data_IF_148717039109
#
_entry.id   IF_148717039109
#
_cell.length_a   1.000
_cell.length_b   1.000
_cell.length_c   1.000
_cell.angle_alpha   90.00
_cell.angle_beta   90.00
_cell.angle_gamma   90.00
#
_symmetry.space_group_name_H-M   'P 1'
#
loop_
_entity.id
_entity.type
_entity.pdbx_description
1 polymer ?
#
# COMPACT_ATOMS: atom_id res chain seq x y z
N UNK A 1 -15.05 9.22 35.56
CA UNK A 1 -14.05 9.50 34.57
C UNK A 1 -13.82 8.38 33.63
N UNK A 2 -14.35 8.45 32.10
CA UNK A 2 -13.99 7.23 31.15
C UNK A 2 -12.73 6.98 30.80
N UNK A 3 -11.52 6.44 31.26
CA UNK A 3 -9.85 6.32 30.76
C UNK A 3 -10.35 5.95 29.37
N UNK A 4 -10.03 7.26 28.90
CA UNK A 4 -9.91 7.07 27.72
C UNK A 4 -8.69 6.03 26.88
N UNK A 5 -9.46 5.17 26.33
CA UNK A 5 -8.27 3.74 25.67
C UNK A 5 -6.96 4.70 24.93
N UNK A 6 -5.69 4.57 25.03
CA UNK A 6 -4.87 4.78 24.79
C UNK A 6 -4.31 4.57 23.19
N UNK A 7 -4.66 4.67 21.94
CA UNK A 7 -5.08 4.11 20.57
C UNK A 7 -4.01 5.11 20.44
N UNK A 8 -3.44 4.06 20.04
CA UNK A 8 -2.12 4.94 18.82
C UNK A 8 -2.47 4.16 17.61
N UNK A 9 -1.59 5.18 16.32
CA UNK A 9 -1.42 4.84 14.74
C UNK A 9 0.00 4.85 14.88
N UNK A 10 0.46 4.05 14.27
CA UNK A 10 2.09 4.07 14.09
C UNK A 10 2.09 3.71 12.48
N UNK A 11 2.79 4.71 12.04
CA UNK A 11 3.08 4.79 10.06
C UNK A 11 4.55 3.95 10.41
N UNK A 12 4.60 2.79 9.62
CA UNK A 12 6.46 2.07 9.34
C UNK A 12 6.90 2.39 8.02
N UNK A 13 7.67 2.98 7.55
CA UNK A 13 8.41 3.18 6.45
C UNK A 13 9.67 2.13 6.48
N UNK A 14 9.26 0.81 5.54
CA UNK A 14 10.17 -0.22 6.14
C UNK A 14 11.21 -0.10 4.62
N UNK A 15 12.59 -0.08 4.66
CA UNK A 15 13.33 -0.12 3.70
C UNK A 15 14.29 -0.67 3.90
N UNK A 16 14.99 -1.10 3.23
CA UNK A 16 16.69 -2.11 2.82
C UNK A 16 17.96 -1.63 4.38
N UNK A 17 17.76 -0.57 3.75
CA UNK A 17 19.02 0.38 4.38
C UNK A 17 18.72 0.84 6.37
N UNK A 18 17.68 1.33 6.03
CA UNK A 18 17.02 2.38 6.90
C UNK A 18 15.29 2.54 7.09
N UNK A 19 14.81 1.84 8.35
CA UNK A 19 13.53 2.06 8.47
C UNK A 19 13.14 3.19 9.44
N UNK A 20 12.21 4.15 9.12
CA UNK A 20 11.58 4.96 10.20
C UNK A 20 10.15 4.94 10.50
N UNK A 21 9.81 5.68 11.77
CA UNK A 21 8.69 4.62 12.46
C UNK A 21 7.76 6.51 12.81
N UNK A 22 6.14 6.85 12.37
CA UNK A 22 6.11 7.82 13.00
C UNK A 22 4.95 7.17 13.56
N UNK A 23 4.39 7.89 14.40
CA UNK A 23 3.39 7.67 15.66
C UNK A 23 2.32 8.87 15.63
N UNK A 24 0.73 8.74 16.18
CA UNK A 24 0.44 9.25 16.42
C UNK A 24 -0.75 8.88 17.58
N UNK A 25 -0.92 9.95 18.93
CA UNK A 25 -2.44 9.70 19.84
C UNK A 25 -2.27 10.85 19.64
N UNK A 26 -4.30 10.83 20.35
CA UNK A 26 -4.61 12.00 20.80
C UNK A 26 -4.43 13.36 21.42
N UNK A 27 -2.84 13.01 22.41
CA UNK A 27 -2.16 13.79 22.46
C UNK A 27 -1.20 14.71 21.68
N UNK A 28 -1.34 14.31 20.91
CA UNK A 28 -0.18 14.94 19.60
C UNK A 28 -1.32 16.00 18.93
N UNK A 29 -0.72 17.04 18.67
CA UNK A 29 -1.46 17.62 16.85
C UNK A 29 -1.15 17.28 15.80
N UNK A 30 -0.02 16.60 15.44
CA UNK A 30 0.11 15.97 13.98
C UNK A 30 1.23 14.71 14.13
N UNK A 31 1.32 13.72 13.36
CA UNK A 31 2.27 12.80 13.93
C UNK A 31 3.83 13.11 14.11
N UNK A 32 4.03 12.49 14.59
CA UNK A 32 5.14 12.59 15.10
C UNK A 32 6.53 11.43 14.69
N UNK A 33 7.32 11.64 14.14
CA UNK A 33 8.55 10.72 13.56
C UNK A 33 9.63 10.68 15.15
N UNK A 34 9.80 9.41 15.05
CA UNK A 34 10.37 8.83 16.20
C UNK A 34 11.94 9.20 15.76
N UNK A 35 12.97 9.83 17.04
CA UNK A 35 14.74 9.55 16.60
C UNK A 35 14.88 8.12 16.93
N UNK A 36 15.82 7.74 16.55
CA UNK A 36 17.20 6.77 16.45
C UNK A 36 17.82 6.69 17.94
N UNK A 37 17.83 7.43 18.06
CA UNK A 37 18.91 7.73 19.85
C UNK A 37 18.98 8.89 19.88
N UNK A 38 19.72 9.31 21.26
CA UNK A 38 19.74 10.07 22.37
C UNK A 38 20.19 11.25 21.75
N UNK A 39 20.78 11.84 20.74
CA UNK A 39 21.19 13.16 19.72
C UNK A 39 20.00 12.95 18.58
N UNK A 40 18.79 14.09 18.67
CA UNK A 40 17.72 14.11 18.26
C UNK A 40 17.92 14.32 16.70
N UNK A 41 18.80 13.99 16.34
CA UNK A 41 19.29 14.47 14.65
C UNK A 41 18.77 13.13 14.06
N UNK A 42 19.05 11.43 14.51
CA UNK A 42 19.11 10.51 13.44
C UNK A 42 17.51 10.16 13.56
N UNK A 43 16.80 10.04 12.39
CA UNK A 43 15.21 9.44 12.21
C UNK A 43 15.26 8.11 11.91
N UNK A 44 16.43 7.75 11.45
CA UNK A 44 16.50 6.29 10.95
C UNK A 44 17.18 5.04 11.24
N UNK A 45 16.08 4.01 11.51
CA UNK A 45 16.71 3.20 12.38
C UNK A 45 17.42 1.87 11.51
N UNK A 46 18.41 1.86 11.84
CA UNK A 46 19.48 0.84 10.80
C UNK A 46 18.41 -0.50 10.71
N UNK A 47 18.23 -1.22 9.39
CA UNK A 47 17.65 -2.14 8.87
C UNK A 47 18.15 -3.15 9.09
N UNK A 48 18.00 -4.56 9.74
CA UNK A 48 19.24 -5.69 10.06
C UNK A 48 19.27 -6.33 8.25
N UNK A 49 20.86 -6.33 8.24
CA UNK A 49 21.35 -6.84 6.76
C UNK A 49 20.48 -7.89 6.12
N UNK A 50 20.35 -9.21 7.03
CA UNK A 50 20.19 -10.58 6.67
C UNK A 50 18.62 -9.83 6.38
N UNK A 51 17.72 -8.88 6.84
CA UNK A 51 16.20 -9.26 7.24
C UNK A 51 15.64 -9.05 5.52
N UNK A 52 15.87 -8.39 4.72
CA UNK A 52 15.29 -8.55 3.48
C UNK A 52 15.51 -9.86 2.72
N UNK A 53 16.78 -10.04 2.45
CA UNK A 53 17.15 -11.44 1.85
C UNK A 53 16.54 -12.54 2.67
N UNK A 54 15.84 -12.52 3.82
CA UNK A 54 15.66 -14.15 4.85
C UNK A 54 14.23 -13.68 4.37
N UNK A 55 13.57 -12.61 4.62
CA UNK A 55 12.27 -12.54 3.90
C UNK A 55 11.87 -12.74 2.13
N UNK A 56 12.58 -12.42 1.96
CA UNK A 56 12.87 -12.75 0.02
C UNK A 56 12.85 -14.18 -0.11
N UNK A 57 13.64 -14.50 0.64
CA UNK A 57 13.59 -16.27 0.33
C UNK A 57 12.36 -17.10 1.36
N UNK A 58 11.42 -16.13 1.78
CA UNK A 58 10.35 -16.88 2.44
C UNK A 58 10.70 -17.85 3.65
N UNK A 59 11.45 -17.48 4.00
CA UNK A 59 12.09 -18.41 5.45
C UNK A 59 11.45 -17.86 6.63
N UNK A 60 10.87 -18.82 7.74
CA UNK A 60 10.52 -18.40 8.75
C UNK A 60 11.62 -17.91 9.92
N UNK A 61 12.65 -17.84 9.80
CA UNK A 61 13.53 -17.29 10.48
C UNK A 61 13.78 -15.69 9.70
N UNK A 62 13.44 -15.93 8.38
CA UNK A 62 12.66 -13.91 8.28
C UNK A 62 11.54 -13.34 8.77
N UNK A 63 10.87 -14.46 8.62
CA UNK A 63 9.50 -13.44 9.62
C UNK A 63 9.62 -13.47 10.92
N UNK A 64 10.47 -14.30 12.38
CA UNK A 64 11.13 -14.16 13.05
C UNK A 64 11.85 -13.38 13.50
N UNK A 65 13.36 -12.29 12.92
CA UNK A 65 13.60 -11.53 12.76
C UNK A 65 13.03 -10.18 12.31
N UNK A 66 12.04 -10.48 11.07
CA UNK A 66 10.91 -9.30 11.43
C UNK A 66 10.02 -8.59 12.72
N UNK A 67 9.71 -9.80 13.04
CA UNK A 67 8.99 -9.40 14.40
C UNK A 67 9.60 -8.91 15.64
N UNK A 68 11.57 -9.80 15.30
CA UNK A 68 12.06 -8.64 16.88
C UNK A 68 12.67 -7.72 16.83
N UNK A 69 12.62 -7.28 15.31
CA UNK A 69 12.78 -5.97 14.57
C UNK A 69 11.90 -4.97 14.83
N UNK A 70 10.46 -5.79 14.59
CA UNK A 70 9.05 -4.67 15.16
C UNK A 70 8.80 -4.49 16.42
N UNK A 71 9.12 -5.29 17.20
CA UNK A 71 9.24 -5.36 18.79
C UNK A 71 10.54 -3.82 19.35
N UNK A 72 11.39 -4.22 18.47
CA UNK A 72 12.94 -2.78 18.68
C UNK A 72 12.52 -1.49 18.44
N UNK A 73 11.84 -1.53 16.94
CA UNK A 73 10.61 -0.61 16.78
C UNK A 73 10.06 -0.19 18.03
N UNK A 74 9.02 -0.84 18.43
CA UNK A 74 8.18 -0.01 19.14
C UNK A 74 8.67 0.22 20.42
N UNK A 75 9.34 -0.65 20.94
CA UNK A 75 10.00 0.36 22.27
C UNK A 75 10.74 1.11 22.22
N UNK A 76 10.98 1.99 20.92
CA UNK A 76 11.28 3.08 20.86
C UNK A 76 10.21 4.47 20.60
N UNK A 77 8.50 4.04 21.15
CA UNK A 77 7.32 4.86 21.08
C UNK A 77 7.47 5.85 22.16
N UNK A 78 8.27 5.32 23.58
CA UNK A 78 8.37 5.64 24.65
C UNK A 78 7.65 7.20 24.92
N UNK A 79 7.75 7.98 23.99
CA UNK A 79 6.95 9.35 24.03
C UNK A 79 5.19 9.35 23.81
N UNK A 80 4.86 8.18 23.34
CA UNK A 80 3.56 7.96 23.20
C UNK A 80 2.44 7.04 24.50
N UNK A 81 2.96 6.38 25.18
CA UNK A 81 2.89 6.12 26.41
C UNK A 81 3.12 4.09 25.92
N UNK A 82 2.28 3.59 27.16
CA UNK A 82 1.80 2.35 26.64
C UNK A 82 0.53 2.36 26.02
N UNK A 83 0.28 1.93 24.96
CA UNK A 83 -0.55 1.61 23.87
C UNK A 83 -1.58 0.63 25.01
N UNK A 84 -3.31 0.93 25.19
CA UNK A 84 -4.08 0.00 24.59
C UNK A 84 -4.27 -0.73 23.43
N UNK A 85 -4.56 0.19 22.38
CA UNK A 85 -4.60 -0.73 21.23
C UNK A 85 -3.62 -0.18 20.38
N UNK A 86 -3.02 -0.59 19.37
CA UNK A 86 -2.25 -0.70 18.06
C UNK A 86 -2.62 -0.84 16.95
N UNK A 87 -2.65 0.45 15.61
CA UNK A 87 -2.61 0.49 14.44
C UNK A 87 -1.51 0.66 13.51
N UNK A 88 -1.38 -0.25 13.21
CA UNK A 88 0.01 -0.12 12.20
C UNK A 88 -0.14 -0.53 10.74
N UNK A 89 0.33 0.91 10.23
CA UNK A 89 0.18 0.50 8.81
C UNK A 89 2.03 0.39 8.32
N UNK A 90 2.64 -0.39 7.32
CA UNK A 90 3.39 -0.56 6.92
C UNK A 90 3.58 -0.26 5.46
N UNK A 91 4.71 0.74 4.94
CA UNK A 91 4.85 1.40 3.97
C UNK A 91 6.26 1.00 3.08
N UNK A 92 6.04 0.41 2.21
CA UNK A 92 7.46 -0.04 1.16
C UNK A 92 7.29 0.37 0.14
N UNK A 93 8.51 1.05 -1.12
CA UNK A 93 8.61 1.01 -2.44
C UNK A 93 7.56 0.32 -3.21
N UNK A 94 7.58 -0.75 -2.73
CA UNK A 94 6.81 -1.80 -3.63
C UNK A 94 6.32 -2.99 -2.96
N UNK A 95 5.04 -3.11 -2.58
CA UNK A 95 4.39 -4.14 -1.69
C UNK A 95 4.39 -5.60 -2.58
N UNK A 96 4.79 -6.64 -1.79
CA UNK A 96 4.58 -7.72 -2.87
C UNK A 96 4.40 -8.48 -1.87
N UNK A 97 3.70 -9.76 -2.55
CA UNK A 97 2.66 -10.89 -1.53
C UNK A 97 3.64 -11.42 -0.38
N UNK A 98 5.08 -11.84 -0.69
CA UNK A 98 6.23 -12.58 0.45
C UNK A 98 6.27 -11.71 1.63
N UNK A 99 6.02 -9.98 1.18
CA UNK A 99 6.27 -9.05 2.35
C UNK A 99 4.80 -8.80 2.87
N UNK A 100 3.37 -8.34 2.31
CA UNK A 100 2.41 -8.84 2.92
C UNK A 100 2.03 -10.08 4.26
N UNK A 101 2.26 -10.99 3.77
CA UNK A 101 2.69 -12.08 4.47
C UNK A 101 3.40 -11.99 5.71
N UNK A 102 4.75 -11.93 5.74
CA UNK A 102 5.74 -11.76 6.30
C UNK A 102 5.22 -10.64 7.65
N UNK A 103 4.73 -9.38 6.94
CA UNK A 103 5.04 -8.10 8.28
C UNK A 103 3.92 -8.48 8.36
N UNK A 104 2.49 -9.04 7.62
CA UNK A 104 1.20 -9.42 8.60
C UNK A 104 1.24 -10.33 10.20
N UNK A 105 2.16 -11.44 9.65
CA UNK A 105 2.48 -12.74 10.51
C UNK A 105 3.68 -11.85 11.50
N UNK A 106 4.82 -11.14 11.36
CA UNK A 106 5.74 -10.51 12.20
C UNK A 106 5.11 -9.51 13.20
N UNK A 107 3.77 -8.90 12.72
CA UNK A 107 2.85 -8.15 13.60
C UNK A 107 2.19 -8.62 14.67
N UNK A 108 1.22 -9.90 14.23
CA UNK A 108 0.68 -10.78 15.09
C UNK A 108 1.59 -10.98 15.94
N UNK A 109 2.34 -11.73 16.09
CA UNK A 109 3.86 -11.93 16.45
C UNK A 109 3.90 -10.90 18.21
N UNK A 110 4.04 -9.65 17.86
CA UNK A 110 4.01 -8.74 18.55
C UNK A 110 2.63 -8.39 19.15
N UNK A 111 1.40 -8.92 19.16
CA UNK A 111 0.38 -8.87 19.81
C UNK A 111 -0.49 -7.87 18.69
N UNK A 112 -0.15 -7.25 18.02
CA UNK A 112 -1.05 -6.39 17.27
C UNK A 112 -1.98 -7.14 16.23
N UNK A 113 -3.14 -6.61 16.55
CA UNK A 113 -4.49 -7.62 15.83
C UNK A 113 -4.37 -7.47 14.42
N UNK A 114 -5.14 -8.40 13.72
CA UNK A 114 -4.81 -8.33 12.64
C UNK A 114 -5.58 -7.74 11.89
N UNK A 115 -7.02 -7.18 12.03
CA UNK A 115 -7.59 -6.56 11.47
C UNK A 115 -7.02 -5.33 11.89
N UNK A 116 -6.07 -4.84 12.92
CA UNK A 116 -5.31 -3.30 12.89
C UNK A 116 -3.81 -3.55 12.43
N UNK A 117 -4.18 -4.27 11.13
CA UNK A 117 -2.38 -4.80 10.66
C UNK A 117 -2.97 -4.22 9.04
N UNK A 118 -2.44 -2.66 8.49
CA UNK A 118 -2.44 -2.40 7.12
C UNK A 118 -0.99 -2.17 6.33
N UNK A 119 -0.84 -2.43 4.83
CA UNK A 119 0.23 -2.32 4.17
C UNK A 119 -0.57 -1.39 3.10
N UNK A 120 0.64 -0.55 2.63
CA UNK A 120 0.57 0.32 1.62
C UNK A 120 2.13 0.32 0.65
N UNK A 121 1.99 1.00 -0.36
CA UNK A 121 3.27 1.47 -1.08
C UNK A 121 3.48 2.61 -0.99
N UNK A 122 4.75 3.48 -1.30
CA UNK A 122 5.08 4.97 -1.38
C UNK A 122 4.15 5.74 -1.79
N UNK A 123 3.80 5.54 -3.10
CA UNK A 123 2.60 5.91 -3.77
C UNK A 123 1.58 6.37 -3.10
N UNK A 124 1.10 5.77 -2.20
CA UNK A 124 -0.11 5.69 -1.34
C UNK A 124 0.50 6.62 0.28
N UNK A 125 1.85 6.38 0.58
CA UNK A 125 2.37 7.37 1.63
C UNK A 125 2.24 8.57 1.21
N UNK A 126 2.65 9.00 -0.12
CA UNK A 126 2.65 10.39 -0.51
C UNK A 126 1.03 10.54 -0.56
N UNK A 127 0.52 9.76 -1.31
CA UNK A 127 -0.97 10.29 -1.51
C UNK A 127 -1.80 10.76 0.34
N UNK A 128 -1.46 9.86 1.21
CA UNK A 128 -2.06 9.84 2.26
C UNK A 128 -1.46 11.06 2.94
N UNK A 129 0.16 11.76 3.04
CA UNK A 129 0.52 12.77 3.38
C UNK A 129 -0.30 13.84 3.10
N UNK A 130 0.10 13.91 1.52
CA UNK A 130 -1.08 15.31 1.10
C UNK A 130 -1.94 15.82 1.10
N UNK A 131 -2.79 14.74 1.02
CA UNK A 131 -4.26 14.99 1.30
C UNK A 131 -4.34 15.16 3.06
N UNK A 132 -4.14 15.07 4.05
CA UNK A 132 -3.47 15.25 5.22
C UNK A 132 -2.77 16.78 5.29
N UNK A 133 -2.49 17.44 4.39
CA UNK A 133 -1.51 18.83 4.38
C UNK A 133 -2.79 19.96 4.45
N UNK A 134 -2.86 21.21 4.55
CA UNK A 134 -3.48 22.52 4.48
C UNK A 134 -3.70 22.83 3.08
N UNK A 135 -5.00 22.97 2.33
CA UNK A 135 -5.69 22.63 1.26
C UNK A 135 -4.33 23.68 0.44
N UNK A 136 -3.87 24.25 0.25
CA UNK A 136 -3.51 25.59 -0.29
C UNK A 136 -2.33 24.70 -0.78
N UNK A 137 -1.80 23.64 -0.24
CA UNK A 137 -0.51 23.17 -0.81
C UNK A 137 -0.96 21.82 -1.68
N UNK A 138 -1.79 22.16 -2.00
CA UNK A 138 -2.31 20.82 -2.98
C UNK A 138 -3.55 21.11 -3.54
N UNK A 139 -4.07 22.44 -4.22
CA UNK A 139 -4.66 23.02 -5.14
C UNK A 139 -4.44 22.58 -6.66
N UNK A 140 -3.48 22.44 -6.67
CA UNK A 140 -3.16 21.94 -8.05
C UNK A 140 -2.69 20.90 -7.64
N UNK A 141 -1.81 20.44 -9.18
CA UNK A 141 -1.08 19.19 -8.76
C UNK A 141 0.36 19.56 -7.73
N UNK A 142 1.27 18.20 -7.50
CA UNK A 142 1.88 18.24 -6.29
C UNK A 142 3.26 17.81 -6.50
N UNK A 143 4.59 17.94 -7.03
CA UNK A 143 5.42 17.25 -7.43
C UNK A 143 6.32 16.39 -6.19
N UNK A 144 6.74 15.24 -6.49
CA UNK A 144 7.99 14.70 -5.45
C UNK A 144 8.68 14.26 -6.33
N UNK A 145 10.25 14.92 -6.17
CA UNK A 145 11.76 14.21 -6.61
C UNK A 145 11.87 13.74 -5.30
N UNK A 146 12.56 12.46 -6.00
CA UNK A 146 12.69 11.46 -4.92
C UNK A 146 14.77 10.86 -5.11
N UNK A 147 15.71 10.83 -3.92
CA UNK A 147 16.56 11.14 -4.73
C UNK A 147 17.37 9.50 -4.27
N UNK A 148 17.47 8.59 -4.83
CA UNK A 148 17.70 7.41 -3.97
C UNK A 148 19.07 6.57 -5.38
N UNK A 149 20.13 6.70 -4.78
CA UNK A 149 21.22 5.82 -5.04
C UNK A 149 21.67 6.14 -6.34
N UNK A 150 22.22 7.85 -6.50
CA UNK A 150 22.55 8.83 -8.30
C UNK A 150 21.15 8.38 -8.83
N UNK A 151 19.84 8.14 -8.15
CA UNK A 151 19.36 8.18 -9.44
C UNK A 151 17.35 9.33 -8.34
N UNK A 152 17.18 10.80 -9.43
CA UNK A 152 16.32 11.71 -9.26
C UNK A 152 15.54 11.29 -9.98
N UNK A 153 13.77 10.75 -9.06
CA UNK A 153 12.90 10.62 -10.04
C UNK A 153 12.06 10.93 -9.66
N UNK A 154 10.81 11.51 -10.41
CA UNK A 154 10.27 12.34 -10.43
C UNK A 154 9.14 11.93 -10.42
N UNK A 155 7.59 12.27 -9.50
CA UNK A 155 6.17 11.69 -9.19
C UNK A 155 5.38 12.96 -9.27
N UNK A 156 4.94 12.97 -9.94
CA UNK A 156 3.29 13.76 -10.36
C UNK A 156 2.18 13.35 -9.25
N UNK A 157 1.51 14.28 -8.00
CA UNK A 157 0.57 13.53 -7.86
C UNK A 157 -0.80 14.60 -8.50
N UNK A 158 -1.68 14.39 -8.76
CA UNK A 158 -2.71 15.12 -9.06
C UNK A 158 -4.10 14.48 -9.03
N UNK A 159 -5.29 15.21 -8.55
CA UNK A 159 -6.51 15.37 -8.29
C UNK A 159 -7.72 15.58 -9.07
N UNK A 160 -8.20 14.26 -9.48
CA UNK A 160 -9.66 14.25 -10.64
C UNK A 160 -10.60 14.74 -9.83
N UNK A 161 -11.23 15.25 -10.02
CA UNK A 161 -12.93 15.73 -8.85
C UNK A 161 -13.71 15.64 -10.05
N UNK A 162 -13.80 15.55 -11.49
CA UNK A 162 -15.10 14.80 -11.63
C UNK A 162 -15.34 13.40 -11.53
N UNK A 163 -14.58 12.87 -10.83
CA UNK A 163 -15.45 11.60 -10.11
C UNK A 163 -15.73 12.26 -8.40
N UNK A 164 -16.99 11.17 -8.46
CA UNK A 164 -17.36 11.30 -6.73
C UNK A 164 -17.25 9.88 -6.19
N UNK A 165 -16.28 9.63 -5.33
CA UNK A 165 -15.41 10.15 -4.94
C UNK A 165 -14.25 10.76 -5.94
N UNK A 166 -13.57 12.05 -5.28
CA UNK A 166 -12.38 12.57 -6.11
C UNK A 166 -11.02 11.33 -6.50
N UNK A 167 -10.73 10.84 -7.41
CA UNK A 167 -9.68 9.89 -7.40
C UNK A 167 -8.58 10.80 -7.69
N UNK A 168 -7.06 10.04 -6.73
CA UNK A 168 -5.92 10.92 -6.59
C UNK A 168 -5.54 9.84 -7.44
N UNK A 169 -4.23 10.32 -8.80
CA UNK A 169 -3.22 9.58 -9.42
C UNK A 169 -1.77 10.03 -8.63
N UNK A 170 -0.76 9.16 -8.59
CA UNK A 170 0.70 9.36 -8.67
C UNK A 170 1.50 8.57 -9.24
N UNK A 171 1.88 9.35 -10.67
CA UNK A 171 2.29 8.85 -11.22
C UNK A 171 3.87 9.84 -11.68
N UNK A 172 4.86 8.13 -11.65
CA UNK A 172 6.25 8.69 -12.50
C UNK A 172 6.57 9.64 -13.95
N UNK A 173 6.80 10.81 -13.85
CA UNK A 173 6.98 11.42 -14.80
C UNK A 173 8.16 11.35 -15.42
N UNK A 174 9.39 11.48 -15.05
CA UNK A 174 10.78 10.96 -15.60
C UNK A 174 11.58 10.56 -14.58
N UNK A 175 12.93 10.25 -14.72
CA UNK A 175 14.60 10.02 -13.83
C UNK A 175 15.41 10.80 -14.86
N UNK A 176 16.19 10.61 -13.70
CA UNK A 176 17.61 11.54 -14.06
C UNK A 176 18.77 10.62 -13.69
N UNK A 177 19.73 10.44 -14.23
CA UNK A 177 21.05 9.77 -13.68
C UNK A 177 21.74 11.01 -13.29
N UNK A 178 22.58 10.65 -12.16
CA UNK A 178 23.56 11.76 -11.51
C UNK A 178 24.31 10.82 -11.13
N UNK A 179 24.90 10.20 -11.65
CA UNK A 179 26.18 8.87 -11.29
C UNK A 179 27.07 9.44 -11.82
N UNK A 180 28.08 8.54 -11.63
CA UNK A 180 29.46 8.97 -12.03
C UNK A 180 29.88 8.63 -13.51
N UNK A 181 28.38 7.63 -13.96
CA UNK A 181 28.39 7.73 -15.58
C UNK A 181 28.42 9.18 -16.66
N UNK A 182 27.31 9.34 -15.49
CA UNK A 182 26.42 11.15 -16.03
C UNK A 182 27.47 12.11 -15.49
N UNK A 183 28.77 12.07 -14.67
CA UNK A 183 29.60 12.55 -14.12
C UNK A 183 30.77 13.18 -15.16
N UNK A 184 31.11 11.93 -16.10
CA UNK A 184 31.58 11.69 -17.50
C UNK A 184 33.08 12.12 -17.07
N UNK A 185 33.52 12.14 -16.25
CA UNK A 185 34.65 12.64 -16.08
C UNK A 185 34.84 13.93 -15.38
N UNK A 186 33.82 14.85 -15.26
CA UNK A 186 33.92 16.58 -14.50
C UNK A 186 34.34 16.37 -13.39
N UNK A 187 35.14 17.68 -13.55
CA UNK A 187 35.66 17.87 -11.80
C UNK A 187 34.42 18.27 -10.97
N UNK A 188 34.66 18.32 -9.69
CA UNK A 188 33.59 18.82 -8.81
C UNK A 188 32.98 20.11 -9.18
N UNK A 189 33.35 21.17 -9.24
CA UNK A 189 32.96 22.07 -9.64
C UNK A 189 31.70 22.33 -10.88
N UNK A 190 32.53 21.60 -12.16
CA UNK A 190 31.73 21.15 -13.03
C UNK A 190 30.37 20.47 -13.05
N UNK A 191 30.67 19.17 -12.07
CA UNK A 191 30.02 18.04 -11.86
C UNK A 191 28.40 19.11 -11.10
N UNK A 192 28.70 20.01 -10.38
CA UNK A 192 27.99 20.23 -9.39
C UNK A 192 27.29 21.30 -9.97
N UNK A 193 27.57 21.88 -11.10
CA UNK A 193 27.15 22.54 -12.21
C UNK A 193 26.02 21.83 -13.34
N UNK A 194 26.30 20.78 -13.78
CA UNK A 194 26.10 19.98 -14.46
C UNK A 194 24.74 18.90 -13.81
N UNK A 195 24.81 18.64 -12.41
CA UNK A 195 23.54 18.10 -12.06
C UNK A 195 22.70 18.99 -11.32
N UNK A 196 23.22 20.40 -11.36
CA UNK A 196 22.19 20.72 -11.06
C UNK A 196 21.10 21.52 -12.46
N UNK A 197 22.01 21.42 -13.58
CA UNK A 197 21.13 21.82 -14.65
C UNK A 197 20.17 20.55 -15.10
N UNK A 198 21.04 19.50 -14.64
CA UNK A 198 20.11 18.02 -15.19
C UNK A 198 18.93 17.75 -14.23
N UNK A 199 18.66 18.12 -13.07
CA UNK A 199 17.81 18.26 -12.20
C UNK A 199 16.53 19.37 -12.54
N UNK A 200 17.31 20.67 -13.15
CA UNK A 200 16.51 21.91 -13.63
C UNK A 200 15.75 21.22 -14.91
N UNK A 201 16.47 20.68 -15.86
CA UNK A 201 15.73 20.80 -16.77
C UNK A 201 14.57 19.72 -16.46
N UNK A 202 14.46 18.47 -15.55
CA UNK A 202 13.33 17.58 -15.29
C UNK A 202 12.56 18.19 -14.37
N UNK A 203 12.68 19.30 -13.76
CA UNK A 203 11.77 19.86 -13.09
C UNK A 203 10.90 20.80 -13.83
N UNK A 204 11.11 21.49 -14.69
CA UNK A 204 10.78 22.64 -16.16
C UNK A 204 10.35 21.88 -17.07
N UNK A 205 10.86 20.72 -17.41
CA UNK A 205 9.86 19.85 -18.40
C UNK A 205 8.66 19.10 -17.68
N UNK A 206 8.95 18.91 -16.10
CA UNK A 206 7.06 18.11 -15.64
C UNK A 206 6.45 19.16 -15.12
N UNK A 207 7.24 20.58 -15.04
CA UNK A 207 5.99 21.57 -15.08
C UNK A 207 5.43 22.44 -16.18
N UNK A 208 6.13 21.84 -17.01
CA UNK A 208 5.48 22.52 -18.55
C UNK A 208 4.13 22.48 -18.81
N UNK A 209 3.19 23.56 -18.89
CA UNK A 209 2.09 23.78 -18.97
C UNK A 209 1.00 23.24 -18.13
N UNK A 210 1.46 23.11 -16.89
CA UNK A 210 0.96 22.90 -15.38
C UNK A 210 1.24 23.51 -14.61
N UNK A 211 0.01 23.85 -13.73
CA UNK A 211 0.36 24.44 -12.18
C UNK A 211 0.36 24.02 -10.98
N UNK A 212 1.42 23.70 -10.43
CA UNK A 212 1.93 23.00 -9.10
C UNK A 212 1.98 23.74 -8.09
N UNK A 213 0.89 23.46 -6.89
CA UNK A 213 1.31 23.89 -5.46
C UNK A 213 2.23 23.89 -4.91
N UNK A 214 3.03 22.42 -4.46
CA UNK A 214 3.99 22.19 -3.94
C UNK A 214 5.06 20.99 -4.47
N UNK A 215 6.00 21.50 -3.99
CA UNK A 215 7.47 20.42 -4.27
C UNK A 215 7.61 19.94 -3.42
N UNK A 216 8.00 18.00 -3.20
CA UNK A 216 9.04 17.94 -2.16
C UNK A 216 10.13 17.07 -2.32
N UNK A 217 10.79 17.09 -1.62
CA UNK A 217 12.52 16.94 -2.37
C UNK A 217 12.59 15.83 -0.99
N UNK A 218 12.68 14.73 -1.60
CA UNK A 218 12.99 13.34 -0.45
C UNK A 218 14.23 12.57 -0.84
N UNK A 219 14.83 12.38 0.03
CA UNK A 219 16.12 11.35 -0.16
C UNK A 219 17.97 11.97 0.21
N UNK A 220 18.80 11.95 1.03
CA UNK A 220 20.21 12.31 0.82
C UNK A 220 20.54 12.98 0.06
N UNK A 221 20.00 13.10 -0.61
CA UNK A 221 21.29 13.48 -2.29
C UNK A 221 21.01 14.85 -2.45
N UNK A 222 19.85 15.71 -1.97
CA UNK A 222 19.54 16.83 -2.30
C UNK A 222 20.27 17.50 -1.41
N UNK A 223 21.49 19.19 -1.87
CA UNK A 223 22.01 19.99 -1.49
C UNK A 223 21.96 21.21 -1.90
N UNK A 224 21.81 22.38 -1.03
CA UNK A 224 21.64 23.48 -1.62
C UNK A 224 23.44 23.99 -2.29
N UNK A 225 24.48 23.34 -1.97
CA UNK A 225 25.42 23.60 -2.55
C UNK A 225 25.64 23.24 -4.07
N UNK A 226 25.20 22.35 -4.36
CA UNK A 226 24.63 22.03 -5.90
C UNK A 226 23.14 22.35 -6.59
N UNK A 227 22.61 22.41 -5.88
CA UNK A 227 20.98 22.56 -6.26
C UNK A 227 20.23 24.39 -6.43
N UNK A 228 21.11 24.75 -7.17
CA UNK A 228 20.89 25.92 -6.27
C UNK A 228 19.83 26.54 -7.22
N UNK A 229 20.36 26.62 -8.76
CA UNK A 229 18.98 27.38 -9.68
C UNK A 229 18.08 26.38 -9.73
N UNK A 230 17.84 24.88 -9.29
CA UNK A 230 17.30 24.02 -9.01
C UNK A 230 16.00 24.51 -8.07
N UNK A 231 16.77 24.68 -6.62
CA UNK A 231 15.77 25.00 -5.61
C UNK A 231 15.10 26.68 -6.26
N UNK A 232 15.72 27.83 -6.81
CA UNK A 232 15.63 28.90 -6.93
C UNK A 232 14.09 29.28 -8.15
N UNK A 233 14.13 27.99 -8.99
CA UNK A 233 12.92 27.55 -9.82
C UNK A 233 12.15 27.21 -9.20
N UNK A 234 12.38 26.42 -8.29
CA UNK A 234 11.61 25.48 -7.32
C UNK A 234 10.52 26.56 -6.28
N UNK A 235 11.44 27.33 -5.84
CA UNK A 235 10.80 28.46 -4.54
C UNK A 235 10.34 29.76 -5.13
N UNK A 236 9.61 29.54 -6.87
CA UNK A 236 9.16 30.47 -6.95
C UNK A 236 7.74 30.43 -7.33
N UNK A 237 7.18 31.26 -6.18
CA UNK A 237 5.29 31.11 -6.36
C UNK A 237 5.20 29.93 -5.60
N UNK A 238 5.55 29.10 -5.04
CA UNK A 238 5.11 27.08 -4.46
C UNK A 238 5.82 27.38 -3.10
N UNK A 239 5.46 26.47 -2.20
CA UNK A 239 6.05 25.80 -1.48
C UNK A 239 6.75 24.81 -1.86
N UNK A 240 7.75 25.16 -0.80
CA UNK A 240 8.89 23.10 -1.46
C UNK A 240 9.41 22.97 0.32
N UNK A 241 9.26 21.72 0.69
CA UNK A 241 9.68 21.29 1.64
C UNK A 241 10.43 20.12 1.05
N UNK A 242 12.15 19.94 1.84
CA UNK A 242 12.65 18.96 1.69
C UNK A 242 12.91 18.20 3.45
N UNK A 243 12.82 16.91 3.21
CA UNK A 243 13.12 16.13 4.70
C UNK A 243 12.71 14.25 4.14
N UNK A 244 12.92 13.68 4.76
CA UNK A 244 13.12 12.28 4.59
C UNK A 244 12.07 11.57 5.20
N UNK A 245 11.01 12.18 6.22
CA UNK A 245 10.13 11.45 6.74
C UNK A 245 8.25 11.58 6.22
N UNK A 246 8.66 11.65 4.73
CA UNK A 246 7.13 12.24 4.18
C UNK A 246 6.31 10.50 4.69
N UNK A 247 7.03 9.47 3.64
CA UNK A 247 5.69 7.74 3.51
C UNK A 247 6.34 7.42 5.04
N UNK A 248 6.71 7.49 5.99
CA UNK A 248 6.30 6.96 7.58
C UNK A 248 5.26 8.27 7.82
N UNK A 249 5.21 9.48 7.58
CA UNK A 249 4.11 10.38 7.78
C UNK A 249 2.96 9.61 7.27
N UNK A 250 3.20 9.57 6.04
CA UNK A 250 2.03 9.12 4.78
C UNK A 250 1.67 7.98 5.72
N UNK A 251 2.14 6.94 5.69
CA UNK A 251 1.66 5.72 6.61
C UNK A 251 0.96 5.91 8.14
N UNK A 252 1.41 6.73 8.59
CA UNK A 252 0.78 7.31 10.24
C UNK A 252 -0.84 7.92 9.64
N UNK A 253 -0.50 8.69 8.74
CA UNK A 253 -2.16 8.80 8.31
C UNK A 253 -3.29 7.85 7.85
N UNK A 254 -2.09 6.99 6.77
CA UNK A 254 -3.00 6.01 6.97
C UNK A 254 -3.60 5.15 7.24
N UNK A 255 -2.76 4.73 8.59
CA UNK A 255 -3.26 3.99 10.07
C UNK A 255 -4.22 4.63 10.37
N UNK A 256 -4.06 6.42 10.98
CA UNK A 256 -5.49 7.14 11.48
C UNK A 256 -6.49 7.20 10.94
N UNK A 257 -6.27 7.12 9.10
CA UNK A 257 -7.71 7.29 7.93
C UNK A 257 -8.70 5.88 8.49
N UNK A 258 -7.90 4.69 8.84
CA UNK A 258 -8.26 3.60 8.89
C UNK A 258 -8.82 2.86 10.27
N UNK A 259 -8.69 4.24 11.41
CA UNK A 259 -8.43 3.42 12.87
C UNK A 259 -9.73 4.85 13.01
N UNK A 260 -10.15 5.39 12.43
CA UNK A 260 -11.01 6.52 12.79
C UNK A 260 -10.61 7.93 13.19
N UNK A 261 -9.15 7.96 13.57
CA UNK A 261 -8.57 9.01 14.19
C UNK A 261 -8.44 10.43 13.27
N UNK A 262 -8.69 9.90 12.01
CA UNK A 262 -9.03 10.69 10.85
C UNK A 262 -9.87 10.75 9.45
N UNK A 263 -10.49 11.71 8.93
CA UNK A 263 -11.18 11.63 8.31
C UNK A 263 -10.68 11.33 6.93
N UNK A 264 -11.01 10.25 6.15
CA UNK A 264 -10.36 10.05 4.68
C UNK A 264 -10.76 10.93 3.67
N UNK A 265 -11.76 11.68 3.93
CA UNK A 265 -12.05 12.89 2.89
C UNK A 265 -12.89 12.12 2.07
N UNK A 266 -13.40 12.63 0.52
CA UNK A 266 -14.13 12.08 -0.49
C UNK A 266 -12.84 11.85 -1.73
N UNK A 267 -11.96 11.17 -1.20
CA UNK A 267 -10.73 10.92 -2.01
C UNK A 267 -10.51 9.48 -2.02
N UNK A 268 -9.77 9.03 -3.29
CA UNK A 268 -9.89 7.99 -3.61
C UNK A 268 -8.67 7.91 -4.70
N UNK A 269 -7.34 6.80 -3.55
CA UNK A 269 -6.17 6.72 -4.08
C UNK A 269 -6.50 5.64 -5.56
N UNK A 270 -6.38 5.90 -6.85
CA UNK A 270 -6.44 5.22 -8.10
C UNK A 270 -4.78 4.61 -8.39
N UNK A 271 -4.19 3.81 -7.41
CA UNK A 271 -2.90 3.26 -7.73
C UNK A 271 -2.97 2.16 -8.73
N UNK A 272 -1.73 1.39 -8.99
CA UNK A 272 -1.16 0.25 -9.81
C UNK A 272 -2.03 -0.70 -9.37
N UNK A 273 -1.82 -0.99 -7.72
CA UNK A 273 -2.19 -1.68 -6.98
C UNK A 273 -3.83 -2.07 -6.49
N UNK A 274 -4.50 -1.08 -7.15
CA UNK A 274 -5.90 -0.90 -6.63
C UNK A 274 -6.97 -1.64 -7.86
N UNK A 275 -7.56 -2.57 -6.98
CA UNK A 275 -8.41 -3.41 -7.78
C UNK A 275 -9.66 -2.76 -8.69
N UNK A 276 -10.28 -2.74 -9.82
CA UNK A 276 -11.24 -2.21 -10.39
C UNK A 276 -12.30 -3.23 -10.63
N UNK A 277 -12.17 -4.70 -9.77
CA UNK A 277 -13.42 -5.35 -10.14
C UNK A 277 -13.55 -5.84 -8.73
N UNK A 278 -14.81 -5.67 -8.61
CA UNK A 278 -16.12 -6.57 -8.10
C UNK A 278 -16.43 -7.96 -7.85
N UNK A 279 -15.65 -8.49 -7.16
CA UNK A 279 -15.91 -10.26 -6.85
C UNK A 279 -17.20 -10.69 -5.87
N UNK A 280 -17.75 -11.81 -6.61
CA UNK A 280 -18.94 -11.92 -5.74
C UNK A 280 -19.63 -13.41 -6.45
N UNK A 281 -20.82 -13.91 -6.08
CA UNK A 281 -21.90 -14.47 -6.81
C UNK A 281 -23.33 -14.59 -6.22
N UNK A 282 -24.17 -15.57 -7.17
CA UNK A 282 -25.32 -15.51 -7.00
C UNK A 282 -25.87 -16.35 -6.01
N UNK A 283 -26.40 -16.36 -5.35
CA UNK A 283 -26.68 -16.93 -3.58
C UNK A 283 -28.17 -16.82 -3.30
N UNK A 284 -28.67 -18.05 -2.43
CA UNK A 284 -29.60 -18.34 -1.80
C UNK A 284 -29.58 -17.54 -0.26
N UNK A 285 -29.40 -16.07 -0.12
CA UNK A 285 -29.61 -15.43 1.60
C UNK A 285 -30.55 -15.60 1.88
N UNK A 286 -30.83 -15.99 2.72
CA UNK A 286 -32.02 -15.87 3.55
C UNK A 286 -33.07 -15.98 2.90
N UNK A 287 -33.69 -17.16 2.27
CA UNK A 287 -34.27 -17.58 0.76
C UNK A 287 -34.31 -16.66 -0.45
N UNK A 288 -33.99 -15.42 -0.04
CA UNK A 288 -33.43 -14.69 -1.48
C UNK A 288 -32.50 -14.64 -2.31
N UNK A 289 -32.68 -15.16 -3.70
CA UNK A 289 -31.37 -14.93 -4.31
C UNK A 289 -31.30 -13.44 -5.03
N UNK A 290 -29.71 -13.07 -4.28
CA UNK A 290 -29.53 -12.04 -4.47
C UNK A 290 -27.47 -11.92 -4.87
N UNK A 291 -27.49 -10.71 -5.36
CA UNK A 291 -25.70 -11.01 -5.63
C UNK A 291 -25.18 -10.80 -4.26
N UNK A 292 -24.37 -12.01 -3.66
CA UNK A 292 -23.29 -11.84 -2.79
C UNK A 292 -21.91 -11.14 -3.26
N UNK A 293 -21.90 -9.97 -2.60
CA UNK A 293 -20.41 -8.98 -2.59
C UNK A 293 -19.38 -9.79 -2.04
N UNK A 294 -18.64 -10.27 -2.11
CA UNK A 294 -17.48 -10.64 -1.64
C UNK A 294 -16.03 -10.19 -1.45
N UNK A 295 -15.56 -9.38 -2.58
CA UNK A 295 -14.71 -8.24 -2.87
C UNK A 295 -15.29 -6.84 -3.63
N UNK A 296 -15.19 -5.54 -2.73
CA UNK A 296 -15.22 -4.82 -3.77
C UNK A 296 -14.00 -3.88 -4.27
N UNK A 297 -14.41 -3.48 -5.62
CA UNK A 297 -13.25 -2.38 -6.14
C UNK A 297 -12.83 -1.61 -5.26
N UNK A 298 -11.82 -0.71 -5.56
CA UNK A 298 -10.95 0.54 -4.58
C UNK A 298 -10.69 -0.08 -3.45
N UNK A 299 -9.81 -1.40 -3.37
CA UNK A 299 -8.88 -1.87 -2.72
C UNK A 299 -7.62 -2.16 -3.30
N UNK A 300 -6.52 -1.97 -2.26
CA UNK A 300 -5.58 -2.71 -3.07
C UNK A 300 -5.43 -4.26 -3.36
N UNK A 301 -4.71 -4.67 -3.85
CA UNK A 301 -5.04 -6.96 -4.12
C UNK A 301 -4.59 -7.29 -2.75
N UNK A 302 -3.42 -6.79 -1.78
CA UNK A 302 -2.65 -7.38 -0.79
C UNK A 302 -3.70 -7.24 0.15
N UNK A 303 -5.12 -6.35 0.02
CA UNK A 303 -5.60 -5.92 0.92
C UNK A 303 -6.89 -6.48 0.63
N UNK A 304 -7.60 -7.62 -0.81
CA UNK A 304 -8.37 -7.79 -0.98
C UNK A 304 -8.55 -9.20 -0.95
N UNK A 305 -9.22 -9.66 0.46
CA UNK A 305 -9.33 -11.19 0.74
C UNK A 305 -10.68 -11.15 1.21
N UNK A 306 -11.08 -12.27 0.82
CA UNK A 306 -12.53 -12.75 1.53
C UNK A 306 -12.65 -14.17 1.48
N UNK A 307 -13.40 -14.35 3.15
CA UNK A 307 -13.67 -16.04 3.92
C UNK A 307 -15.21 -16.01 4.24
N UNK A 308 -15.40 -17.09 3.43
CA UNK A 308 -17.23 -17.67 3.75
C UNK A 308 -16.89 -19.22 3.50
N UNK A 309 -18.34 -19.41 4.03
CA UNK A 309 -18.86 -20.72 3.80
C UNK A 309 -20.41 -20.71 3.52
N UNK A 310 -20.51 -21.90 2.91
CA UNK A 310 -22.29 -21.79 1.67
C UNK A 310 -22.08 -23.73 1.53
N UNK A 311 -23.61 -23.70 1.49
CA UNK A 311 -24.00 -24.87 1.65
C UNK A 311 -24.19 -24.90 -0.89
N UNK A 312 -24.18 -25.85 -1.20
CA UNK A 312 -24.10 -26.61 -2.53
C UNK A 312 -25.33 -26.43 -2.75
N UNK A 313 -26.06 -26.45 -3.59
CA UNK A 313 -27.42 -26.48 -4.37
C UNK A 313 -27.50 -27.59 -5.53
N UNK A 314 -27.31 -29.14 -5.62
CA UNK A 314 -27.29 -29.81 -6.35
C UNK A 314 -26.31 -29.58 -7.78
N UNK A 315 -25.34 -29.04 -7.11
CA UNK A 315 -24.17 -28.60 -8.11
C UNK A 315 -22.94 -28.77 -8.25
N UNK A 316 -21.97 -29.04 -9.29
CA UNK A 316 -20.60 -29.27 -8.83
C UNK A 316 -19.83 -27.74 -9.11
N UNK A 317 -20.89 -27.08 -9.96
CA UNK A 317 -20.30 -25.93 -10.87
C UNK A 317 -20.01 -24.75 -9.73
N UNK A 318 -19.07 -24.05 -9.41
CA UNK A 318 -19.31 -23.05 -8.64
C UNK A 318 -19.17 -21.87 -9.77
N UNK A 319 -19.90 -20.75 -9.95
CA UNK A 319 -19.84 -19.62 -10.42
C UNK A 319 -19.50 -18.40 -10.00
N UNK A 320 -18.13 -17.85 -10.15
CA UNK A 320 -17.84 -16.38 -9.66
C UNK A 320 -18.28 -14.87 -10.60
N UNK A 321 -18.95 -14.23 -10.18
CA UNK A 321 -19.08 -13.23 -10.78
C UNK A 321 -18.21 -12.16 -10.69
N UNK A 322 -17.41 -11.55 -11.75
CA UNK A 322 -16.32 -10.51 -11.69
C UNK A 322 -17.03 -9.35 -12.41
N UNK A 323 -17.57 -7.73 -11.62
CA UNK A 323 -17.99 -6.88 -12.13
C UNK A 323 -16.59 -5.62 -12.03
N UNK A 324 -16.22 -5.27 -13.37
CA UNK A 324 -15.20 -3.79 -13.91
C UNK A 324 -16.39 -2.26 -12.89
N UNK A 325 -15.20 -1.69 -12.55
CA UNK A 325 -16.11 -0.14 -12.38
C UNK A 325 -16.43 0.49 -13.62
N UNK A 326 -16.09 -0.03 -15.03
CA UNK A 326 -16.91 0.45 -16.43
C UNK A 326 -18.19 -0.06 -16.71
N UNK A 327 -18.85 -1.20 -15.32
CA UNK A 327 -19.81 -1.69 -16.03
C UNK A 327 -19.52 -3.25 -16.79
N UNK A 328 -18.51 -3.56 -17.21
CA UNK A 328 -18.03 -5.07 -17.71
C UNK A 328 -18.30 -5.88 -17.04
N UNK A 329 -18.94 -7.35 -17.12
CA UNK A 329 -18.74 -8.07 -16.57
C UNK A 329 -18.78 -9.67 -16.86
N UNK A 330 -18.10 -10.32 -16.45
CA UNK A 330 -17.50 -11.75 -16.83
C UNK A 330 -17.94 -12.70 -15.61
N UNK A 331 -18.06 -14.00 -16.32
CA UNK A 331 -18.45 -15.02 -14.78
C UNK A 331 -17.75 -16.53 -15.44
N UNK A 332 -17.04 -16.42 -14.15
CA UNK A 332 -15.97 -17.47 -14.10
C UNK A 332 -16.12 -18.69 -13.23
N UNK A 333 -16.76 -20.19 -13.64
CA UNK A 333 -16.72 -21.16 -13.40
C UNK A 333 -15.93 -22.31 -12.90
N UNK A 334 -15.69 -22.50 -11.72
CA UNK A 334 -14.79 -23.48 -11.23
C UNK A 334 -15.68 -24.80 -11.28
N UNK A 335 -15.12 -25.92 -12.00
CA UNK A 335 -15.69 -27.37 -11.52
C UNK A 335 -14.55 -27.94 -10.16
N UNK A 336 -15.93 -28.58 -9.23
CA UNK A 336 -15.53 -29.35 -8.33
C UNK A 336 -15.45 -30.82 -8.63
N UNK A 337 -14.21 -30.98 -9.24
CA UNK A 337 -13.74 -32.13 -9.50
C UNK A 337 -13.82 -33.49 -8.46
N UNK A 338 -14.34 -34.39 -8.88
CA UNK A 338 -14.36 -35.99 -7.62
C UNK A 338 -14.69 -35.56 -6.58
N UNK A 339 -15.79 -34.40 -6.62
CA UNK A 339 -16.84 -34.09 -5.32
C UNK A 339 -18.00 -35.33 -4.80
N UNK A 340 -17.73 -36.03 -4.05
CA UNK A 340 -18.74 -37.19 -3.29
C UNK A 340 -20.24 -36.64 -4.03
N UNK A 341 -20.44 -37.49 -4.43
CA UNK A 341 -22.46 -37.82 -4.67
C UNK A 341 -22.99 -37.66 -3.32
N UNK A 342 -23.84 -36.85 -2.81
CA UNK A 342 -24.45 -36.80 -1.75
C UNK A 342 -25.97 -35.59 -2.31
N UNK A 343 -27.02 -36.02 -1.24
CA UNK A 343 -28.17 -35.24 -1.61
C UNK A 343 -28.47 -33.90 -1.66
N UNK A 344 -29.17 -33.31 -2.24
CA UNK A 344 -28.90 -31.86 -1.98
C UNK A 344 -28.82 -30.90 -1.16
N UNK A 345 -28.10 -29.90 -0.65
CA UNK A 345 -27.74 -29.20 0.22
C UNK A 345 -26.88 -30.43 1.46
N UNK A 346 -26.23 -31.44 0.54
CA UNK A 346 -25.60 -32.10 1.78
C UNK A 346 -24.17 -31.44 1.79
N UNK A 347 -23.55 -30.71 1.26
CA UNK A 347 -22.70 -29.95 1.17
C UNK A 347 -21.81 -28.45 1.10
N UNK A 348 -21.50 -28.54 2.15
CA UNK A 348 -20.80 -27.19 2.49
C UNK A 348 -19.62 -27.02 2.14
N UNK A 349 -18.92 -25.85 1.92
CA UNK A 349 -17.87 -25.65 1.31
C UNK A 349 -17.34 -24.69 2.00
N UNK A 350 -15.81 -24.52 2.44
CA UNK A 350 -15.52 -23.34 2.79
C UNK A 350 -14.59 -22.78 1.75
N UNK A 351 -14.61 -21.48 1.40
CA UNK A 351 -14.14 -20.19 0.30
C UNK A 351 -13.20 -19.30 0.51
N UNK A 352 -12.05 -19.33 0.82
CA UNK A 352 -10.84 -17.92 0.33
C UNK A 352 -11.02 -17.65 -0.81
N UNK A 353 -11.31 -16.45 -1.13
CA UNK A 353 -11.16 -15.76 -2.13
C UNK A 353 -10.21 -14.62 -1.83
N UNK A 354 -9.16 -14.21 -3.07
CA UNK A 354 -7.44 -13.42 -2.25
C UNK A 354 -7.18 -12.96 -4.11
N UNK A 355 -6.91 -11.93 -4.15
CA UNK A 355 -5.70 -11.05 -5.52
C UNK A 355 -4.84 -11.33 -5.01
N UNK A 356 -3.76 -11.60 -6.00
CA UNK A 356 -2.56 -12.17 -5.48
C UNK A 356 -1.71 -11.22 -6.78
N UNK A 357 -2.40 -10.35 -7.60
CA UNK A 357 -2.03 -9.20 -8.54
C UNK A 357 -3.40 -8.20 -8.84
N UNK A 358 -3.89 -7.07 -9.42
CA UNK A 358 -4.36 -6.19 -9.67
C UNK A 358 -5.32 -7.01 -10.37
N UNK A 359 -5.12 -8.00 -11.40
CA UNK A 359 -6.07 -8.36 -12.48
C UNK A 359 -6.16 -10.20 -12.11
N UNK A 360 -5.64 -10.48 -10.97
CA UNK A 360 -5.57 -12.03 -10.35
C UNK A 360 -6.25 -12.40 -9.28
N UNK A 361 -7.29 -13.28 -9.11
CA UNK A 361 -8.13 -13.49 -8.15
C UNK A 361 -8.08 -15.22 -8.11
N UNK A 362 -7.07 -15.21 -6.74
CA UNK A 362 -7.37 -16.47 -6.44
C UNK A 362 -8.62 -17.62 -5.86
N UNK A 363 -9.35 -18.58 -5.70
CA UNK A 363 -9.87 -18.81 -5.13
C UNK A 363 -9.45 -20.43 -4.32
N UNK A 364 -9.67 -20.84 -3.45
CA UNK A 364 -9.69 -21.76 -3.07
C UNK A 364 -10.69 -22.61 -2.24
N UNK A 365 -11.35 -23.74 -2.37
CA UNK A 365 -12.71 -24.05 -1.83
C UNK A 365 -12.37 -25.47 -0.75
N UNK A 366 -12.88 -25.99 0.01
CA UNK A 366 -12.50 -26.61 0.73
C UNK A 366 -14.14 -27.87 0.92
N UNK A 367 -14.29 -28.74 0.75
CA UNK A 367 -15.53 -29.64 1.09
C UNK A 367 -15.38 -29.92 2.63
N UNK A 368 -16.09 -29.32 3.99
CA UNK A 368 -16.59 -29.07 4.88
C UNK A 368 -17.66 -30.74 4.96
N UNK A 369 -18.08 -30.65 4.64
CA UNK A 369 -19.28 -31.65 4.41
C UNK A 369 -20.35 -31.10 4.97
N UNK A 370 -21.10 -31.97 6.33
CA UNK A 370 -22.29 -31.26 6.45
C UNK A 370 -22.39 -32.44 8.18
N UNK A 371 -21.34 -31.64 8.76
CA UNK A 371 -21.02 -32.66 9.80
C UNK A 371 -21.30 -34.17 10.26
N UNK A 372 -21.62 -34.85 10.97
CA UNK A 372 -21.53 -36.45 11.10
C UNK A 372 -22.34 -36.74 10.13
N UNK A 373 -23.44 -36.30 9.64
CA UNK A 373 -24.31 -36.90 8.66
C UNK A 373 -23.73 -36.80 7.67
N UNK A 374 -22.83 -36.01 7.10
CA UNK A 374 -22.28 -36.20 5.98
C UNK A 374 -20.80 -35.66 5.76
N UNK A 375 -20.23 -36.60 6.43
CA UNK A 375 -18.60 -36.56 6.65
C UNK A 375 -17.56 -35.61 5.63
N UNK A 376 -16.91 -34.45 5.79
CA UNK A 376 -15.95 -34.26 4.97
C UNK A 376 -14.87 -35.39 4.09
N UNK A 377 -15.00 -34.83 3.04
CA UNK A 377 -14.14 -35.60 2.13
C UNK A 377 -12.70 -35.17 2.00
N UNK A 378 -12.14 -34.15 2.72
CA UNK A 378 -10.64 -33.23 3.06
C UNK A 378 -10.42 -33.39 1.07
N UNK A 379 -11.40 -32.90 0.35
CA UNK A 379 -11.14 -32.93 -1.09
C UNK A 379 -11.30 -30.80 -1.13
N UNK A 380 -10.02 -30.33 -1.75
CA UNK A 380 -9.94 -29.24 -1.33
C UNK A 380 -9.54 -28.77 -3.22
N UNK A 381 -9.60 -27.36 -3.73
CA UNK A 381 -9.74 -27.28 -5.02
C UNK A 381 -9.06 -25.99 -5.00
N UNK A 382 -8.36 -25.11 -6.13
CA UNK A 382 -7.27 -24.12 -6.33
C UNK A 382 -7.71 -24.29 -7.86
N UNK A 383 -8.11 -22.16 -7.87
CA UNK A 383 -8.02 -21.72 -9.30
C UNK A 383 -7.96 -20.41 -9.31
N UNK A 384 -7.17 -20.37 -10.29
CA UNK A 384 -6.88 -18.22 -10.33
C UNK A 384 -7.86 -17.61 -11.89
N UNK A 385 -8.52 -16.87 -11.15
CA UNK A 385 -9.66 -16.02 -12.34
C UNK A 385 -8.51 -15.19 -12.72
N UNK A 386 -8.54 -14.72 -14.16
CA UNK A 386 -8.25 -14.17 -14.56
C UNK A 386 -9.11 -13.10 -14.61
N UNK A 387 -8.90 -11.74 -14.41
CA UNK A 387 -9.64 -10.83 -14.73
C UNK A 387 -8.70 -9.19 -15.83
N UNK A 388 -7.59 -9.66 -15.90
CA UNK A 388 -6.91 -9.15 -17.35
C UNK A 388 -8.16 -9.03 -18.71
N UNK A 389 -8.55 -7.96 -19.39
CA UNK A 389 -8.71 -7.84 -20.75
C UNK A 389 -7.38 -8.31 -21.50
N UNK A 390 -8.15 -9.30 -21.91
CA UNK A 390 -7.07 -9.36 -23.48
C UNK A 390 -7.18 -8.24 -24.21
N UNK A 391 -5.88 -7.22 -24.56
CA UNK A 391 -5.85 -6.06 -25.07
C UNK A 391 -5.97 -6.81 -26.80
N UNK A 392 -7.18 -7.10 -27.02
CA UNK A 392 -6.65 -6.96 -28.39
C UNK A 392 -5.96 -5.97 -29.51
N UNK A 393 -4.83 -6.40 -29.65
CA UNK A 393 -3.57 -6.14 -30.40
C UNK A 393 -4.57 -5.49 -31.82
N UNK A 394 -5.21 -4.22 -31.87
CA UNK A 394 -5.77 -3.74 -33.02
C UNK A 394 -4.36 -3.90 -33.81
N UNK A 395 -4.19 -4.65 -34.48
CA UNK A 395 -3.61 -5.18 -35.92
C UNK A 395 -4.08 -3.23 -36.28
N UNK A 396 -2.91 -2.33 -36.76
CA UNK A 396 -2.75 -1.11 -37.48
C UNK A 396 -1.54 0.00 -37.86
#
# INVERSE_FOLDING_TARGET
MINELNEIAVGIDLCRKSTQITFYNRKNTEPKTVAAGSENSKYQIETPKELFSLVEEETERGTELLAEFFGSCFERLSGAGAPDCLYVMVTMKKMRPVWASAVTEALKRRNVLEENIYLQDHRESFFNYVMNQRKDLWNYHVALFEYETDRITAWELAVDTRTKPAFVRVEEKSHVFVDEKARSGMDEEQWKKEKDRRFLSQIQEMFKGKVFSSAYLIGNGFDKEWARESLRFLCTRRHVFMGDNLYTKGACYGAMARCGMAGSGDYLYAGPDMIEYNMGMEMLVRGNREYYSMITAGVNWYSARHVCEFILDDTKDIVFLSRHLDGSQMSHTVTLTELPKRPNRATRIHLEMEFVSKNRCRVRMEDLGLGSLYPSSGKQWEAVIDLGRERKESEA
#
